data_IF_066355068224
#
_entry.id   IF_066355068224
#
_cell.length_a   1.000
_cell.length_b   1.000
_cell.length_c   1.000
_cell.angle_alpha   90.00
_cell.angle_beta   90.00
_cell.angle_gamma   90.00
#
_symmetry.space_group_name_H-M   'P 1'
#
loop_
_entity.id
_entity.type
_entity.pdbx_description
1 polymer ?
#
# COMPACT_ATOMS: atom_id res chain seq x y z
N UNK A 1 -6.81 31.36 14.38
CA UNK A 1 -8.59 30.99 14.88
C UNK A 1 -9.11 29.63 14.52
N UNK A 2 -8.89 29.27 13.01
CA UNK A 2 -9.33 28.25 12.17
C UNK A 2 -8.37 26.99 12.25
N UNK A 3 -7.44 26.79 13.09
CA UNK A 3 -6.63 25.38 13.00
C UNK A 3 -6.91 24.77 14.61
N UNK A 4 -7.47 25.57 15.28
CA UNK A 4 -7.70 24.90 16.91
C UNK A 4 -9.35 23.78 16.49
N UNK A 5 -10.26 24.38 15.42
CA UNK A 5 -11.59 23.79 15.28
C UNK A 5 -11.52 22.54 14.72
N UNK A 6 -9.90 22.21 13.95
CA UNK A 6 -9.68 20.91 13.03
C UNK A 6 -9.43 19.97 14.14
N UNK A 7 -8.44 20.24 15.14
CA UNK A 7 -8.00 19.35 15.91
C UNK A 7 -8.78 18.77 17.19
N UNK A 8 -10.17 19.53 17.27
CA UNK A 8 -11.28 19.13 18.42
C UNK A 8 -12.09 17.88 17.83
N UNK A 9 -12.20 17.72 16.61
CA UNK A 9 -13.47 16.96 16.01
C UNK A 9 -12.62 15.59 15.52
N UNK A 10 -11.76 15.15 15.29
CA UNK A 10 -10.88 13.54 15.58
C UNK A 10 -10.38 12.61 16.51
N UNK A 11 -10.69 13.68 17.76
CA UNK A 11 -10.22 12.82 19.48
C UNK A 11 -11.78 12.20 19.77
N UNK A 12 -11.75 11.03 19.28
CA UNK A 12 -13.47 10.27 19.83
C UNK A 12 -13.92 9.45 19.17
N UNK A 13 -12.97 8.89 17.76
CA UNK A 13 -13.63 7.41 17.24
C UNK A 13 -12.80 6.18 17.53
N UNK A 14 -13.45 5.34 17.70
CA UNK A 14 -12.34 3.84 17.46
C UNK A 14 -12.80 3.46 16.03
N UNK A 15 -11.72 2.52 15.50
CA UNK A 15 -11.47 1.71 14.23
C UNK A 15 -13.09 1.49 13.56
N UNK A 16 -14.07 1.18 14.98
CA UNK A 16 -15.36 0.68 14.35
C UNK A 16 -16.31 1.73 13.65
N UNK A 17 -16.14 3.26 14.81
CA UNK A 17 -16.51 4.02 14.63
C UNK A 17 -16.10 5.10 13.31
N UNK A 18 -15.08 4.77 13.22
CA UNK A 18 -14.47 5.65 11.58
C UNK A 18 -15.10 5.24 10.83
N UNK A 19 -15.03 3.55 10.83
CA UNK A 19 -16.21 3.03 9.37
C UNK A 19 -17.24 2.76 9.50
N UNK A 20 -17.93 2.99 10.59
CA UNK A 20 -18.90 3.46 10.77
C UNK A 20 -20.12 4.42 10.45
N UNK A 21 -19.18 5.96 10.81
CA UNK A 21 -19.26 7.04 11.05
C UNK A 21 -19.92 7.15 9.39
N UNK A 22 -18.95 6.81 8.53
CA UNK A 22 -18.95 6.87 6.70
C UNK A 22 -20.79 6.74 6.44
N UNK A 23 -21.29 6.17 7.46
CA UNK A 23 -22.88 6.21 6.99
C UNK A 23 -24.06 6.89 7.00
N UNK A 24 -23.73 7.71 8.03
CA UNK A 24 -24.59 8.52 8.65
C UNK A 24 -24.83 9.98 8.07
N UNK A 25 -23.97 10.38 6.87
CA UNK A 25 -23.95 11.43 5.76
C UNK A 25 -24.93 11.34 4.65
N UNK A 26 -25.30 9.70 4.39
CA UNK A 26 -26.50 9.82 3.30
C UNK A 26 -27.76 9.57 3.86
N UNK A 27 -27.95 11.20 3.61
CA UNK A 27 -29.39 11.77 3.25
C UNK A 27 -29.07 13.40 2.87
N UNK A 28 -29.26 13.93 1.28
CA UNK A 28 -30.62 13.55 0.67
C UNK A 28 -29.78 13.67 -1.17
N UNK A 29 -29.34 12.50 -1.08
CA UNK A 29 -29.07 12.64 -2.81
C UNK A 29 -29.65 11.32 -3.88
N UNK A 30 -30.79 10.87 -2.88
CA UNK A 30 -31.48 9.70 -3.51
C UNK A 30 -32.69 9.94 -4.46
N UNK A 31 -32.97 11.07 -5.13
CA UNK A 31 -33.63 11.76 -5.90
C UNK A 31 -33.41 12.85 -6.83
N UNK A 32 -31.91 12.66 -7.27
CA UNK A 32 -31.89 13.01 -8.48
C UNK A 32 -31.20 12.42 -9.62
N UNK A 33 -32.23 12.42 -10.62
CA UNK A 33 -31.84 11.61 -11.83
C UNK A 33 -30.54 11.29 -12.14
N UNK A 34 -30.02 10.39 -12.77
CA UNK A 34 -28.66 10.04 -13.35
C UNK A 34 -28.48 11.15 -14.14
N UNK A 35 -28.18 12.57 -13.59
CA UNK A 35 -27.19 13.58 -14.42
C UNK A 35 -25.66 13.13 -14.30
N UNK A 36 -25.17 12.35 -15.29
CA UNK A 36 -23.59 12.77 -15.38
C UNK A 36 -23.40 14.08 -15.03
N UNK A 37 -22.65 14.75 -14.13
CA UNK A 37 -21.71 15.84 -13.74
C UNK A 37 -21.54 16.24 -15.01
N UNK A 38 -21.81 17.25 -15.67
CA UNK A 38 -20.54 17.82 -16.76
C UNK A 38 -19.72 18.50 -16.04
N UNK A 39 -18.34 17.96 -16.79
CA UNK A 39 -16.77 18.81 -16.26
C UNK A 39 -16.99 20.35 -15.98
N UNK A 40 -17.14 20.78 -15.30
CA UNK A 40 -17.18 22.37 -14.60
C UNK A 40 -16.14 23.37 -15.38
N UNK A 41 -15.36 22.34 -16.12
CA UNK A 41 -14.37 23.23 -16.64
C UNK A 41 -13.84 22.35 -18.06
N UNK A 42 -14.09 22.86 -19.65
CA UNK A 42 -13.68 22.31 -20.21
C UNK A 42 -12.24 22.03 -20.46
N UNK A 43 -11.52 21.33 -21.29
CA UNK A 43 -10.02 21.37 -20.91
C UNK A 43 -9.22 22.65 -21.90
N UNK A 44 -8.73 23.35 -21.09
CA UNK A 44 -7.82 24.95 -21.89
C UNK A 44 -7.17 23.74 -22.82
N UNK A 45 -7.27 24.86 -24.08
CA UNK A 45 -6.59 24.17 -25.30
C UNK A 45 -5.17 25.38 -24.72
N UNK A 46 -3.75 24.09 -24.67
CA UNK A 46 -3.08 24.01 -24.08
C UNK A 46 -2.38 25.41 -25.44
N UNK A 47 -1.69 26.74 -24.86
CA UNK A 47 -1.14 27.47 -25.71
C UNK A 47 0.15 27.33 -25.69
N UNK A 48 0.33 26.48 -24.97
CA UNK A 48 2.04 26.56 -24.55
C UNK A 48 2.46 25.06 -25.47
N UNK A 49 3.41 25.01 -26.36
CA UNK A 49 4.20 23.97 -26.50
C UNK A 49 4.80 22.73 -25.61
N UNK A 50 3.96 21.86 -25.60
CA UNK A 50 4.87 20.68 -24.22
C UNK A 50 6.05 20.46 -24.86
N UNK A 51 6.77 20.20 -24.00
CA UNK A 51 8.28 19.35 -24.47
C UNK A 51 8.34 18.29 -24.36
N UNK A 52 9.09 17.64 -25.65
CA UNK A 52 8.99 15.58 -25.48
C UNK A 52 10.24 15.60 -25.14
N UNK A 53 10.52 13.86 -25.05
CA UNK A 53 11.59 13.94 -24.61
C UNK A 53 12.79 13.90 -25.20
N UNK A 54 12.59 14.27 -26.63
CA UNK A 54 13.33 14.51 -27.59
C UNK A 54 13.77 15.82 -27.55
N UNK A 55 13.11 16.46 -26.87
CA UNK A 55 13.12 18.43 -26.53
C UNK A 55 13.99 18.20 -25.61
N UNK A 56 13.99 17.73 -24.27
CA UNK A 56 14.50 17.44 -23.24
C UNK A 56 15.88 16.84 -23.83
N UNK A 57 16.50 15.95 -24.59
CA UNK A 57 17.71 15.43 -25.21
C UNK A 57 17.76 13.65 -24.25
N UNK A 58 16.43 13.09 -23.85
CA UNK A 58 15.84 11.91 -23.48
C UNK A 58 15.27 11.43 -24.47
N UNK A 59 16.30 9.71 -24.62
CA UNK A 59 15.44 8.96 -26.14
C UNK A 59 14.70 7.82 -25.48
N UNK A 60 13.32 8.13 -25.78
CA UNK A 60 12.35 7.18 -25.71
C UNK A 60 13.05 5.56 -26.52
N UNK A 61 12.93 4.49 -25.62
CA UNK A 61 13.16 3.11 -26.28
C UNK A 61 11.99 2.00 -26.13
N UNK A 62 12.24 0.73 -26.22
CA UNK A 62 10.90 -0.32 -26.16
C UNK A 62 11.33 -0.75 -24.94
N UNK A 63 10.94 -0.90 -23.73
CA UNK A 63 10.99 -1.53 -22.48
C UNK A 63 10.68 -3.14 -22.91
N UNK A 64 11.89 -4.14 -22.74
CA UNK A 64 11.14 -5.22 -22.90
C UNK A 64 11.95 -6.45 -21.46
N UNK A 65 12.17 -5.60 -20.54
CA UNK A 65 12.55 -5.95 -19.54
C UNK A 65 10.73 -6.41 -17.96
N UNK A 66 10.18 -5.26 -18.56
CA UNK A 66 8.64 -5.40 -17.72
C UNK A 66 8.41 -4.44 -16.78
N UNK A 67 7.96 -4.61 -15.67
CA UNK A 67 7.76 -3.80 -14.64
C UNK A 67 9.01 -2.78 -14.00
N UNK A 68 9.54 -2.58 -14.77
CA UNK A 68 10.61 -1.75 -13.43
C UNK A 68 10.81 -0.74 -13.90
N UNK A 69 10.53 0.14 -12.43
CA UNK A 69 10.57 1.45 -12.08
C UNK A 69 11.64 2.58 -12.57
N UNK A 70 12.61 2.09 -12.67
CA UNK A 70 13.77 2.65 -13.27
C UNK A 70 13.72 3.19 -14.64
N UNK A 71 12.73 1.98 -15.34
CA UNK A 71 12.39 2.15 -16.98
C UNK A 71 10.98 2.84 -17.26
N UNK A 72 10.39 3.48 -15.86
CA UNK A 72 9.19 3.70 -16.34
C UNK A 72 8.13 2.75 -16.36
N UNK A 73 8.26 1.58 -16.04
CA UNK A 73 7.52 0.46 -16.03
C UNK A 73 6.84 0.27 -17.21
N UNK A 74 5.48 0.19 -17.37
CA UNK A 74 4.60 0.21 -18.55
C UNK A 74 4.49 1.46 -19.44
N UNK A 75 4.10 1.70 -20.80
CA UNK A 75 3.08 2.26 -21.40
C UNK A 75 2.04 2.08 -21.08
N UNK A 76 1.39 3.10 -20.22
CA UNK A 76 0.05 3.41 -19.99
C UNK A 76 -1.33 3.12 -21.07
N UNK A 77 -2.36 2.38 -20.61
CA UNK A 77 -3.37 1.32 -21.76
C UNK A 77 -4.12 2.78 -22.09
N UNK A 78 -3.99 2.79 -23.41
CA UNK A 78 -5.38 4.17 -23.64
C UNK A 78 -6.35 4.35 -23.32
N UNK A 79 -7.17 3.09 -22.54
CA UNK A 79 -8.60 2.73 -21.46
C UNK A 79 -7.82 3.92 -20.10
N UNK A 80 -6.88 3.69 -19.55
CA UNK A 80 -6.46 4.15 -18.39
C UNK A 80 -6.09 5.63 -18.54
N UNK A 81 -5.78 5.83 -19.38
CA UNK A 81 -5.27 7.44 -20.22
C UNK A 81 -6.48 8.43 -20.24
N UNK A 82 -7.88 7.72 -20.95
CA UNK A 82 -8.97 8.57 -20.87
C UNK A 82 -9.54 8.51 -19.45
N UNK A 83 -9.38 7.57 -18.28
CA UNK A 83 -10.02 7.67 -17.35
C UNK A 83 -8.86 8.35 -16.26
N UNK A 84 -7.75 8.70 -16.35
CA UNK A 84 -7.13 9.89 -15.97
C UNK A 84 -7.55 11.12 -16.91
N UNK A 85 -7.94 11.36 -18.04
CA UNK A 85 -8.11 12.78 -18.40
C UNK A 85 -9.12 13.05 -17.78
N UNK A 86 -10.03 12.16 -17.84
CA UNK A 86 -11.55 12.36 -17.06
C UNK A 86 -11.90 12.98 -15.74
N UNK A 87 -10.31 12.14 -14.72
CA UNK A 87 -10.27 12.16 -13.44
C UNK A 87 -10.13 13.94 -13.30
N UNK A 88 -8.97 14.16 -14.10
CA UNK A 88 -8.03 14.96 -13.91
C UNK A 88 -9.28 16.41 -13.78
N UNK A 89 -10.32 16.18 -14.75
CA UNK A 89 -11.28 17.45 -14.57
C UNK A 89 -11.87 17.73 -13.34
N UNK A 90 -11.86 16.87 -12.35
CA UNK A 90 -12.88 16.65 -11.01
C UNK A 90 -11.92 17.30 -9.90
N UNK A 91 -12.49 18.08 -8.77
CA UNK A 91 -12.15 17.70 -7.71
C UNK A 91 -12.95 16.72 -7.18
N UNK A 92 -12.67 15.92 -6.42
CA UNK A 92 -13.11 15.11 -5.42
C UNK A 92 -12.36 14.73 -3.93
N UNK A 93 -13.19 14.46 -2.44
CA UNK A 93 -12.36 13.93 -1.33
C UNK A 93 -11.14 13.01 -1.51
N UNK A 94 -10.20 12.72 -1.40
CA UNK A 94 -9.18 11.44 -1.66
C UNK A 94 -9.76 10.87 -0.45
N UNK A 95 -9.78 10.92 0.83
CA UNK A 95 -10.59 10.09 1.60
C UNK A 95 -11.24 9.39 1.09
N UNK A 96 -12.89 10.12 0.38
CA UNK A 96 -13.76 9.08 -0.39
C UNK A 96 -13.02 8.31 -1.85
N UNK A 97 -12.68 8.82 -2.22
CA UNK A 97 -11.78 8.33 -3.31
C UNK A 97 -11.24 6.80 -2.94
N UNK A 98 -9.98 7.14 -2.08
CA UNK A 98 -9.38 5.90 -1.68
C UNK A 98 -10.20 5.18 -1.01
N UNK A 99 -11.31 5.59 -0.15
CA UNK A 99 -12.16 4.41 0.40
C UNK A 99 -12.98 3.54 -0.78
N UNK A 100 -13.71 4.31 -1.57
CA UNK A 100 -14.40 4.08 -3.02
C UNK A 100 -13.44 2.70 -3.67
N UNK A 101 -12.36 2.88 -3.88
CA UNK A 101 -11.20 2.39 -5.04
C UNK A 101 -10.53 0.97 -4.18
N UNK A 102 -10.42 1.45 -2.87
CA UNK A 102 -9.93 0.28 -1.59
C UNK A 102 -11.19 -0.75 -1.83
N UNK A 103 -12.36 -0.74 -1.52
CA UNK A 103 -13.43 -1.13 -1.80
C UNK A 103 -13.50 -2.46 -2.88
N UNK A 104 -13.48 -1.65 -4.02
CA UNK A 104 -13.44 -2.42 -5.36
C UNK A 104 -11.93 -3.22 -5.93
N UNK A 105 -11.07 -2.42 -5.00
CA UNK A 105 -9.89 -3.47 -5.34
C UNK A 105 -9.75 -4.33 -4.36
N UNK A 106 -10.17 -4.60 -2.99
CA UNK A 106 -10.30 -5.60 -2.26
C UNK A 106 -11.36 -6.49 -2.71
N UNK A 107 -12.57 -6.42 -3.34
CA UNK A 107 -13.52 -7.44 -4.08
C UNK A 107 -13.27 -8.11 -5.19
N UNK A 108 -12.10 -7.65 -5.90
CA UNK A 108 -11.66 -7.99 -7.14
C UNK A 108 -10.04 -8.88 -6.56
N UNK A 109 -9.56 -8.94 -5.71
CA UNK A 109 -8.54 -9.34 -4.88
C UNK A 109 -8.62 -10.47 -4.10
N UNK A 110 -10.03 -10.36 -3.80
CA UNK A 110 -10.36 -11.48 -2.19
C UNK A 110 -10.09 -11.03 -1.06
N UNK A 111 -9.90 -9.88 -0.51
CA UNK A 111 -9.26 -9.15 0.07
C UNK A 111 -10.42 -8.80 1.57
N UNK A 112 -9.89 -8.23 2.38
CA UNK A 112 -11.07 -7.59 3.46
C UNK A 112 -10.78 -6.04 3.56
N UNK A 113 -9.74 -5.68 3.07
CA UNK A 113 -9.81 -4.17 2.54
C UNK A 113 -8.42 -4.00 1.42
N UNK A 114 -8.36 -2.76 0.98
CA UNK A 114 -7.41 -2.54 0.06
C UNK A 114 -7.10 -0.99 0.07
N UNK A 115 -5.94 -0.53 -0.18
CA UNK A 115 -5.33 0.86 -0.38
C UNK A 115 -4.67 0.97 -1.63
N UNK A 116 -4.83 2.23 -2.36
CA UNK A 116 -3.70 2.67 -2.75
C UNK A 116 -3.07 3.51 -2.66
N UNK A 117 -1.46 3.33 -2.83
CA UNK A 117 -0.17 3.84 -2.23
C UNK A 117 0.86 4.35 -3.91
N UNK A 118 1.37 4.49 -3.56
CA UNK A 118 2.96 5.18 -4.58
C UNK A 118 3.78 4.16 -4.82
N UNK A 119 3.02 3.15 -5.17
CA UNK A 119 3.88 1.86 -5.56
C UNK A 119 4.00 0.80 -4.54
N UNK A 120 4.43 -0.36 -4.61
CA UNK A 120 5.01 -0.87 -3.70
C UNK A 120 5.99 -0.70 -2.23
N UNK A 121 6.59 0.23 -2.65
CA UNK A 121 7.33 1.03 -1.45
C UNK A 121 6.67 2.02 -0.49
N UNK A 122 5.57 2.00 -1.26
CA UNK A 122 4.46 3.33 -0.68
C UNK A 122 3.74 2.24 0.30
N UNK A 123 3.19 1.37 -0.19
CA UNK A 123 2.73 -0.06 0.83
C UNK A 123 3.15 -0.85 1.98
N UNK A 124 4.85 -0.69 1.25
CA UNK A 124 5.32 -1.33 2.50
C UNK A 124 5.47 -0.39 3.47
N UNK A 125 5.78 0.69 3.48
CA UNK A 125 5.76 2.05 4.35
C UNK A 125 4.91 2.12 5.05
N UNK A 126 3.43 2.38 4.38
CA UNK A 126 2.00 2.34 5.09
C UNK A 126 1.72 1.26 6.44
N UNK A 127 2.15 -0.51 5.21
CA UNK A 127 1.45 -1.34 6.44
C UNK A 127 2.51 -1.50 7.66
N UNK A 128 3.87 -0.91 7.05
CA UNK A 128 4.97 -1.39 8.35
C UNK A 128 4.56 -0.37 9.31
N UNK A 129 4.54 0.75 9.06
CA UNK A 129 4.15 2.05 10.04
C UNK A 129 2.57 1.66 10.79
N UNK A 130 1.73 0.47 10.24
CA UNK A 130 0.51 -0.01 10.60
C UNK A 130 0.84 -1.12 11.49
N UNK A 131 1.53 -2.23 11.62
CA UNK A 131 2.15 -2.86 12.42
C UNK A 131 2.77 -2.99 13.86
N UNK A 132 3.19 -1.24 13.43
CA UNK A 132 4.44 -0.67 14.73
C UNK A 132 3.43 -0.02 15.27
N UNK A 133 2.80 1.32 14.37
CA UNK A 133 2.13 2.14 15.76
C UNK A 133 0.57 1.43 16.01
N UNK A 134 0.19 0.79 14.91
CA UNK A 134 -1.26 0.11 15.26
C UNK A 134 -2.29 1.41 14.69
N UNK A 135 -3.13 2.10 15.19
CA UNK A 135 -4.29 3.07 15.40
C UNK A 135 -3.81 4.28 16.14
N UNK A 136 -3.17 4.43 17.06
CA UNK A 136 -3.18 5.39 17.77
C UNK A 136 -2.28 6.63 17.33
N UNK A 137 -2.57 7.48 17.46
CA UNK A 137 -2.40 8.43 16.56
C UNK A 137 -1.54 9.25 16.92
N UNK A 138 -1.11 9.54 18.43
CA UNK A 138 -0.29 9.68 19.15
C UNK A 138 1.49 8.81 18.51
N UNK A 139 1.12 7.38 18.44
CA UNK A 139 2.33 6.67 18.19
C UNK A 139 2.77 6.60 16.52
N UNK A 140 1.59 7.27 15.52
CA UNK A 140 1.79 7.55 14.10
C UNK A 140 2.20 8.96 14.33
N UNK A 141 2.23 9.82 14.89
CA UNK A 141 2.72 11.11 14.87
C UNK A 141 4.26 10.59 15.39
N UNK A 142 4.62 10.18 16.13
CA UNK A 142 5.67 10.04 16.71
C UNK A 142 6.60 9.47 15.74
N UNK A 143 6.52 8.69 14.85
CA UNK A 143 7.39 7.36 13.00
C UNK A 143 7.80 8.68 13.06
N UNK A 144 9.42 8.16 12.82
CA UNK A 144 10.18 7.46 12.53
C UNK A 144 10.71 7.00 13.94
N UNK A 145 10.38 7.47 15.30
CA UNK A 145 10.99 7.20 16.40
C UNK A 145 9.74 6.02 16.59
N UNK A 146 10.38 4.70 16.94
CA UNK A 146 9.65 3.63 17.28
C UNK A 146 10.24 2.99 18.97
N UNK A 147 10.73 3.96 19.91
CA UNK A 147 10.97 3.70 20.82
C UNK A 147 9.75 3.17 22.01
N UNK A 148 9.84 2.07 22.68
CA UNK A 148 8.54 2.08 23.29
C UNK A 148 7.71 1.35 22.88
N UNK A 149 7.93 0.83 21.38
CA UNK A 149 6.82 0.27 20.30
C UNK A 149 7.65 -1.10 19.45
N UNK A 150 6.40 -2.02 19.00
CA UNK A 150 7.15 -3.18 18.13
C UNK A 150 8.10 -2.69 17.53
N UNK A 151 9.66 -2.98 17.24
CA UNK A 151 10.55 -2.55 16.01
C UNK A 151 11.04 -3.50 15.62
N UNK A 152 11.54 -4.66 15.74
CA UNK A 152 11.93 -5.76 14.76
C UNK A 152 10.83 -6.25 13.76
N UNK A 153 11.48 -5.96 12.72
CA UNK A 153 10.84 -7.26 11.31
C UNK A 153 11.80 -8.08 11.23
N UNK A 154 11.42 -9.23 11.15
CA UNK A 154 11.92 -10.80 11.18
C UNK A 154 11.66 -11.03 9.44
N UNK A 155 13.25 -11.22 9.07
CA UNK A 155 13.22 -11.54 7.43
C UNK A 155 13.92 -12.63 7.62
N UNK A 156 13.94 -13.58 5.66
CA UNK A 156 14.53 -14.44 5.82
C UNK A 156 16.24 -13.66 5.44
N UNK A 157 17.35 -14.03 5.63
CA UNK A 157 18.65 -12.93 4.93
C UNK A 157 18.37 -13.27 3.80
N UNK A 158 17.83 -14.24 2.99
CA UNK A 158 17.37 -14.59 1.58
C UNK A 158 16.49 -13.44 0.55
N UNK A 159 15.60 -13.40 1.89
CA UNK A 159 14.48 -12.20 1.20
C UNK A 159 14.82 -10.96 1.90
N UNK A 160 16.16 -10.39 1.53
CA UNK A 160 16.86 -8.88 1.92
C UNK A 160 16.66 -8.61 0.60
N UNK A 161 16.43 -7.35 0.00
CA UNK A 161 16.31 -6.62 -1.45
C UNK A 161 16.52 -5.35 -0.87
N UNK A 162 17.08 -4.76 -1.78
CA UNK A 162 17.05 -3.15 -2.09
C UNK A 162 15.60 -2.49 -1.76
N UNK A 163 15.05 -2.81 -2.06
CA UNK A 163 13.62 -1.86 -1.28
C UNK A 163 13.03 -2.07 -0.40
N UNK A 164 13.90 -3.37 0.94
CA UNK A 164 12.97 -3.20 2.07
C UNK A 164 13.43 -1.48 2.92
N UNK A 165 14.47 -0.73 2.15
CA UNK A 165 14.44 0.35 2.54
C UNK A 165 13.31 1.05 2.67
N UNK A 166 12.25 0.88 2.35
CA UNK A 166 10.97 1.40 2.72
C UNK A 166 10.05 0.72 3.96
N UNK A 167 10.49 -0.40 4.23
CA UNK A 167 10.20 -0.95 5.56
C UNK A 167 11.05 -0.13 6.85
N UNK A 168 12.40 -0.19 6.41
CA UNK A 168 13.46 0.51 7.38
C UNK A 168 13.21 2.00 7.71
N UNK A 169 12.52 2.64 6.27
CA UNK A 169 12.29 4.12 6.58
C UNK A 169 11.46 4.23 7.89
N UNK A 170 10.35 3.49 8.57
CA UNK A 170 9.45 3.56 9.47
C UNK A 170 10.73 3.59 10.69
N UNK A 171 12.16 3.38 11.35
CA UNK A 171 12.31 3.14 12.27
C UNK A 171 12.68 1.75 12.75
N UNK A 172 11.85 0.93 12.14
CA UNK A 172 12.43 -0.25 12.80
C UNK A 172 13.42 -0.99 12.05
N UNK A 173 13.87 -1.80 12.71
CA UNK A 173 15.21 -2.96 12.73
C UNK A 173 14.66 -4.13 12.17
N UNK A 174 15.38 -4.20 10.90
CA UNK A 174 15.32 -5.71 10.59
C UNK A 174 15.94 -6.83 11.38
N UNK A 175 15.73 -8.13 11.75
CA UNK A 175 16.18 -8.94 12.29
C UNK A 175 16.37 -10.01 11.17
N UNK A 176 17.86 -10.70 10.94
CA UNK A 176 17.69 -11.31 9.44
C UNK A 176 17.87 -12.34 10.71
N UNK A 177 17.34 -14.05 9.82
CA UNK A 177 17.21 -14.68 10.42
C UNK A 177 17.67 -15.99 9.08
N UNK A 178 18.33 -16.72 9.71
CA UNK A 178 19.04 -18.09 8.26
C UNK A 178 17.88 -19.41 7.94
N UNK A 179 17.01 -19.14 8.69
CA UNK A 179 16.06 -20.52 8.57
C UNK A 179 14.77 -20.30 9.37
N UNK A 180 13.70 -20.61 9.32
CA UNK A 180 12.60 -20.95 10.52
C UNK A 180 12.50 -21.53 10.91
N UNK A 181 13.23 -22.60 11.59
CA UNK A 181 13.46 -22.49 13.01
C UNK A 181 14.40 -21.61 14.05
N UNK A 182 15.07 -20.70 13.32
CA UNK A 182 15.43 -19.67 13.89
C UNK A 182 14.23 -18.40 13.94
N UNK A 183 13.66 -18.73 12.99
CA UNK A 183 12.30 -17.15 12.61
C UNK A 183 11.87 -17.57 13.87
N UNK A 184 11.74 -19.02 14.11
CA UNK A 184 11.04 -18.99 15.48
C UNK A 184 11.07 -18.58 16.51
N UNK A 185 12.37 -18.76 17.06
CA UNK A 185 13.20 -18.95 18.41
C UNK A 185 13.67 -17.03 18.43
N UNK A 186 13.34 -16.78 16.78
CA UNK A 186 13.65 -15.02 17.37
C UNK A 186 12.32 -13.80 17.80
N UNK A 187 11.30 -14.86 17.23
CA UNK A 187 10.22 -13.94 17.68
C UNK A 187 9.72 -13.63 19.19
N UNK A 188 9.63 -11.77 19.39
CA UNK A 188 9.92 -11.82 20.80
C UNK A 188 8.65 -10.64 20.98
N UNK A 189 8.27 -10.24 22.12
CA UNK A 189 7.51 -9.16 22.39
C UNK A 189 8.04 -7.55 21.56
N UNK A 190 9.22 -7.30 21.04
CA UNK A 190 9.28 -6.48 20.13
C UNK A 190 9.15 -6.72 18.75
N UNK A 191 8.78 -7.91 18.21
CA UNK A 191 8.65 -8.30 16.80
C UNK A 191 7.06 -7.56 16.15
N UNK A 192 7.53 -6.99 15.56
CA UNK A 192 5.88 -6.13 14.81
C UNK A 192 5.50 -6.83 13.95
N UNK A 193 6.36 -7.37 12.93
CA UNK A 193 5.95 -8.46 11.68
C UNK A 193 7.24 -9.04 10.84
N UNK A 194 6.61 -10.21 10.36
CA UNK A 194 7.38 -10.86 9.36
C UNK A 194 7.14 -10.66 8.01
N UNK A 195 8.54 -9.91 7.44
CA UNK A 195 8.66 -9.74 6.12
C UNK A 195 9.26 -10.91 4.80
N UNK A 196 8.26 -11.06 3.84
CA UNK A 196 8.58 -12.18 2.78
C UNK A 196 8.40 -11.89 1.80
N UNK A 197 9.10 -12.24 0.70
CA UNK A 197 9.59 -11.81 -0.21
C UNK A 197 9.25 -12.93 -1.69
N UNK A 198 8.06 -13.46 -2.52
CA UNK A 198 8.08 -14.41 -2.91
C UNK A 198 9.39 -15.11 -4.11
N UNK A 199 9.90 -13.87 -4.79
CA UNK A 199 10.67 -13.64 -5.52
C UNK A 199 11.85 -14.27 -5.16
N UNK A 200 12.38 -14.09 -4.20
CA UNK A 200 13.28 -14.50 -3.18
C UNK A 200 13.38 -15.87 -3.11
N UNK A 201 11.83 -16.20 -2.46
CA UNK A 201 11.77 -17.71 -2.34
C UNK A 201 12.19 -18.49 -3.41
N UNK A 202 11.55 -18.31 -4.18
CA UNK A 202 11.73 -18.86 -5.81
C UNK A 202 13.26 -18.77 -6.46
N UNK A 203 14.24 -17.77 -6.32
CA UNK A 203 15.23 -17.69 -7.11
C UNK A 203 16.33 -17.98 -6.52
N UNK A 204 16.26 -17.69 -5.01
CA UNK A 204 17.14 -18.08 -3.61
C UNK A 204 17.02 -19.48 -3.33
N UNK A 205 16.07 -20.28 -2.82
CA UNK A 205 15.86 -21.36 -2.60
C UNK A 205 15.09 -21.08 -1.12
N UNK A 206 15.03 -21.75 -0.39
CA UNK A 206 14.65 -21.82 1.31
C UNK A 206 13.41 -22.29 1.26
N UNK A 207 12.55 -22.06 2.39
CA UNK A 207 11.19 -21.96 3.09
C UNK A 207 10.25 -21.40 2.05
N UNK A 208 9.32 -22.31 1.81
CA UNK A 208 8.07 -21.64 0.53
C UNK A 208 7.33 -20.35 1.65
N UNK A 209 6.68 -19.48 1.03
CA UNK A 209 5.50 -18.45 1.41
C UNK A 209 4.68 -19.12 2.64
N UNK A 210 4.51 -19.90 2.19
CA UNK A 210 3.56 -21.26 3.20
C UNK A 210 3.83 -21.72 4.58
N UNK A 211 5.20 -21.75 4.45
CA UNK A 211 6.14 -22.54 5.42
C UNK A 211 6.01 -20.77 6.58
N UNK A 212 6.55 -19.89 5.86
CA UNK A 212 7.02 -18.71 6.47
C UNK A 212 5.74 -18.60 7.07
N UNK A 213 4.39 -18.60 6.50
CA UNK A 213 2.86 -17.60 6.88
C UNK A 213 3.01 -18.96 8.68
N UNK A 214 3.47 -20.54 8.60
CA UNK A 214 2.73 -21.35 9.55
C UNK A 214 3.65 -20.43 10.88
N UNK A 215 4.84 -20.04 10.59
CA UNK A 215 5.95 -19.64 11.68
C UNK A 215 4.78 -18.11 11.98
N UNK A 216 4.86 -17.36 11.34
CA UNK A 216 4.06 -16.25 11.65
C UNK A 216 2.34 -16.59 12.50
N UNK A 217 2.03 -17.15 12.10
CA UNK A 217 0.50 -17.61 12.16
C UNK A 217 0.47 -18.03 14.35
N UNK A 218 1.47 -18.86 14.21
CA UNK A 218 1.86 -19.66 15.49
C UNK A 218 2.23 -18.91 16.44
N UNK A 219 2.82 -18.08 15.79
CA UNK A 219 3.54 -16.66 16.90
C UNK A 219 2.62 -15.33 16.93
N UNK A 220 1.44 -15.55 16.10
CA UNK A 220 0.81 -14.62 16.25
C UNK A 220 0.96 -13.54 15.79
N UNK A 221 1.99 -12.71 14.84
CA UNK A 221 3.03 -11.63 14.40
C UNK A 221 2.63 -11.74 12.99
N UNK A 222 1.86 -10.49 12.73
CA UNK A 222 1.86 -10.03 11.22
C UNK A 222 2.32 -10.50 10.22
N UNK A 223 1.72 -10.80 9.10
CA UNK A 223 2.70 -11.03 7.95
C UNK A 223 2.49 -10.52 6.47
N UNK A 224 3.43 -9.74 6.15
CA UNK A 224 3.94 -8.68 4.99
C UNK A 224 4.61 -9.54 4.03
N UNK A 225 3.91 -9.73 2.53
CA UNK A 225 4.16 -9.98 1.72
C UNK A 225 4.38 -8.84 0.65
N UNK A 226 5.68 -8.81 0.08
CA UNK A 226 6.18 -8.07 -1.29
C UNK A 226 6.16 -8.63 -2.69
N UNK A 227 5.13 -8.60 -3.11
CA UNK A 227 4.77 -9.51 -4.00
C UNK A 227 4.48 -8.47 -5.28
N UNK A 228 5.27 -7.42 -5.43
CA UNK A 228 5.20 -6.42 -6.65
C UNK A 228 6.03 -6.96 -7.66
N UNK A 229 6.70 -8.41 -7.70
CA UNK A 229 7.39 -8.58 -9.07
C UNK A 229 6.75 -9.70 -9.28
N UNK A 230 5.79 -10.08 -8.84
CA UNK A 230 4.50 -11.34 -9.28
C UNK A 230 3.43 -11.27 -10.31
N UNK A 231 3.03 -12.32 -11.15
CA UNK A 231 1.91 -11.77 -11.62
C UNK A 231 0.89 -11.38 -10.89
N UNK A 232 -0.23 -11.00 -11.42
CA UNK A 232 -1.52 -10.67 -10.63
C UNK A 232 -2.83 -11.79 -11.01
N UNK A 233 -2.53 -12.16 -9.69
CA UNK A 233 -3.55 -13.08 -9.87
C UNK A 233 -4.76 -12.88 -9.14
N UNK A 234 -6.00 -13.40 -9.40
CA UNK A 234 -7.26 -13.34 -8.82
C UNK A 234 -8.05 -14.34 -8.06
N UNK A 235 -8.47 -14.84 -6.82
CA UNK A 235 -7.93 -14.05 -6.10
C UNK A 235 -6.33 -14.17 -5.61
N UNK A 236 -5.94 -13.37 -4.31
CA UNK A 236 -4.92 -13.51 -4.18
C UNK A 236 -3.95 -14.91 -3.36
N UNK A 237 -3.42 -15.39 -4.49
CA UNK A 237 -2.80 -16.50 -3.40
C UNK A 237 -2.40 -16.38 -1.96
N UNK A 238 -1.28 -15.01 -1.65
CA UNK A 238 -1.36 -15.00 -0.72
C UNK A 238 -1.65 -14.71 0.25
N UNK A 239 -3.03 -14.13 0.44
CA UNK A 239 -4.05 -13.83 1.07
C UNK A 239 -4.31 -15.12 1.64
N UNK A 240 -5.18 -16.14 0.45
CA UNK A 240 -5.52 -17.45 0.90
C UNK A 240 -4.44 -18.06 1.85
N UNK A 241 -2.58 -17.77 1.39
CA UNK A 241 -1.74 -18.76 2.05
C UNK A 241 -1.44 -18.12 3.66
N UNK A 242 -2.26 -17.05 4.08
CA UNK A 242 -2.30 -16.38 4.76
C UNK A 242 -1.47 -14.97 5.49
N UNK A 243 -0.91 -14.37 4.45
CA UNK A 243 -0.61 -13.34 4.71
C UNK A 243 -1.64 -11.94 4.63
N UNK A 244 -1.06 -11.34 6.04
CA UNK A 244 -2.00 -10.20 6.62
C UNK A 244 -2.03 -9.11 5.60
N UNK A 245 -1.01 -8.96 5.56
CA UNK A 245 -0.92 -7.95 4.12
C UNK A 245 -0.07 -8.21 3.01
N UNK A 246 -0.55 -7.64 1.77
CA UNK A 246 -0.03 -7.99 0.34
C UNK A 246 0.54 -6.88 -0.47
N UNK A 247 1.51 -6.43 -1.13
CA UNK A 247 1.58 -5.14 -1.83
C UNK A 247 2.62 -5.79 -2.63
#
# INVERSE_FOLDING_TARGET
>A
MFAKRFTQALTGFSRREFFRGGSLALLPWALGGNRRAEAPYPPPKSRVKLPTYESLGVRPFINCVGTVSVYSGFVIPPEVREVMDYASRYCVPVSELQDAVGKRIAEIMGAESAMVTTGASGAMHAGTAACVAGDDPALIERLPDTSGMKNEVLVLKSHRIGYDHAVRAIGVKMVEVENLREMAATVNERTAMIFAVPLQARTMGGPTMSEIAVVGKRAGIPLFCDAAAERLERPNPYLDTGYDLVC
#
